data_IF_840762636716
#
_entry.id   IF_840762636716
#
_cell.length_a   1.000
_cell.length_b   1.000
_cell.length_c   1.000
_cell.angle_alpha   90.00
_cell.angle_beta   90.00
_cell.angle_gamma   90.00
#
_symmetry.space_group_name_H-M   'P 1'
#
loop_
_entity.id
_entity.type
_entity.pdbx_description
1 polymer ?
#
# COMPACT_ATOMS: atom_id res chain seq x y z
N UNK A 1 -9.36 -3.84 21.88
CA UNK A 1 -10.04 -3.47 20.85
C UNK A 1 -9.68 -4.72 19.87
N UNK A 2 -10.81 -5.89 19.09
CA UNK A 2 -9.98 -6.75 18.12
C UNK A 2 -10.69 -6.22 17.06
N UNK A 3 -9.94 -5.39 15.95
CA UNK A 3 -10.38 -5.20 14.25
C UNK A 3 -10.28 -6.52 13.86
N UNK A 4 -11.79 -6.54 12.92
CA UNK A 4 -12.16 -8.10 12.82
C UNK A 4 -10.82 -7.94 11.35
N UNK A 5 -10.39 -9.16 11.47
CA UNK A 5 -9.54 -9.58 9.86
C UNK A 5 -9.77 -9.48 8.91
N UNK A 6 -11.19 -9.75 8.47
CA UNK A 6 -11.77 -10.23 6.94
C UNK A 6 -11.88 -9.16 6.37
N UNK A 7 -11.28 -7.85 6.08
CA UNK A 7 -11.31 -6.90 4.89
C UNK A 7 -10.11 -6.54 4.44
N UNK A 8 -8.78 -7.72 4.87
CA UNK A 8 -7.20 -7.54 4.31
C UNK A 8 -7.19 -8.36 3.18
N UNK A 9 -7.49 -9.86 3.49
CA UNK A 9 -7.23 -10.49 2.67
C UNK A 9 -7.67 -10.38 0.56
N UNK A 10 -8.72 -9.51 -0.19
CA UNK A 10 -9.06 -9.49 -1.19
C UNK A 10 -8.19 -8.84 -1.99
N UNK A 11 -7.15 -8.08 -1.55
CA UNK A 11 -7.10 -6.33 -1.98
C UNK A 11 -5.23 -6.15 -2.41
N UNK A 12 -4.20 -7.27 -2.53
CA UNK A 12 -3.21 -7.62 -1.75
C UNK A 12 -2.35 -6.50 -2.51
N UNK A 13 -2.05 -5.91 -3.41
CA UNK A 13 -1.15 -5.13 -4.29
C UNK A 13 -1.87 -3.91 -4.20
N UNK A 14 -2.86 -3.01 -4.47
CA UNK A 14 -3.50 -1.73 -4.63
C UNK A 14 -3.67 -1.15 -3.31
N UNK A 15 -4.54 -1.56 -2.42
CA UNK A 15 -4.72 -0.83 -1.27
C UNK A 15 -4.56 -1.16 0.15
N UNK A 16 -3.57 -1.91 0.39
CA UNK A 16 -2.52 -2.27 1.65
C UNK A 16 -1.97 -0.87 1.53
N UNK A 17 -1.64 -0.02 0.73
CA UNK A 17 -1.06 1.28 0.76
C UNK A 17 -2.00 2.57 1.27
N UNK A 18 -3.64 2.30 0.86
CA UNK A 18 -4.23 3.46 0.72
C UNK A 18 -5.18 3.27 2.36
N UNK A 19 -4.89 1.58 2.41
CA UNK A 19 -5.98 1.33 4.31
C UNK A 19 -4.85 2.25 5.01
N UNK A 20 -3.94 2.49 5.23
CA UNK A 20 -2.67 2.97 6.56
C UNK A 20 -3.08 4.32 6.73
N UNK A 21 -2.77 5.17 5.07
CA UNK A 21 -2.83 6.56 5.25
C UNK A 21 -4.21 7.68 5.56
N UNK A 22 -5.11 6.64 5.76
CA UNK A 22 -6.76 7.12 6.12
C UNK A 22 -6.65 6.99 7.59
N UNK A 23 -6.11 6.48 8.83
CA UNK A 23 -6.24 6.54 10.12
C UNK A 23 -4.64 7.34 10.90
N UNK A 24 -4.45 8.22 10.18
CA UNK A 24 -2.92 9.14 11.01
C UNK A 24 -2.91 10.32 10.40
N UNK A 25 -3.89 11.58 10.49
CA UNK A 25 -3.54 13.04 9.70
C UNK A 25 -2.04 13.73 10.91
N UNK A 26 -1.88 13.32 11.54
CA UNK A 26 -1.29 13.95 12.80
C UNK A 26 0.01 13.40 12.95
N UNK A 27 0.81 13.05 12.51
CA UNK A 27 2.16 13.65 13.20
C UNK A 27 3.51 13.03 11.95
N UNK A 28 4.40 14.00 12.21
CA UNK A 28 5.64 13.65 11.30
C UNK A 28 6.01 13.29 9.80
N UNK A 29 6.20 14.42 8.92
CA UNK A 29 7.31 14.82 8.03
C UNK A 29 8.12 14.53 8.63
N UNK A 30 8.99 12.99 8.59
CA UNK A 30 10.59 13.03 8.65
C UNK A 30 10.73 13.24 6.97
N UNK A 31 11.51 13.83 6.88
CA UNK A 31 12.70 14.05 5.88
C UNK A 31 13.58 12.84 5.65
N UNK A 32 13.26 11.29 5.34
CA UNK A 32 14.30 10.76 4.82
C UNK A 32 14.73 10.63 3.05
N UNK A 33 15.34 11.92 3.03
CA UNK A 33 16.14 11.91 1.68
C UNK A 33 17.29 10.61 1.58
N UNK A 34 16.49 9.56 0.46
CA UNK A 34 17.24 9.09 -0.02
C UNK A 34 18.71 9.34 -0.33
N UNK A 35 19.31 9.32 0.20
CA UNK A 35 21.26 9.61 -0.18
C UNK A 35 21.52 8.68 -1.50
N UNK A 36 21.62 9.36 -2.67
CA UNK A 36 22.16 8.49 -3.77
C UNK A 36 23.95 9.16 -3.56
N UNK A 37 24.34 7.64 -3.76
CA UNK A 37 25.83 7.62 -3.41
C UNK A 37 27.11 8.74 -3.84
N UNK A 38 27.38 9.14 -3.63
CA UNK A 38 28.89 10.05 -3.96
C UNK A 38 29.86 9.33 -3.58
N UNK A 39 30.47 8.95 -4.15
CA UNK A 39 32.17 8.66 -4.95
C UNK A 39 33.19 9.75 -4.20
N UNK A 40 34.08 9.55 -3.08
CA UNK A 40 34.78 10.22 -2.18
C UNK A 40 35.59 10.51 -3.09
N UNK A 41 35.74 11.71 -3.82
CA UNK A 41 37.07 12.37 -4.36
C UNK A 41 37.66 13.70 -3.31
N UNK A 42 39.06 13.14 -2.95
CA UNK A 42 39.35 14.25 -1.93
C UNK A 42 39.95 15.33 -3.14
N UNK A 43 39.64 17.12 -2.46
CA UNK A 43 40.66 18.08 -2.92
C UNK A 43 40.17 19.20 -1.94
N UNK A 44 41.05 19.17 -1.63
CA UNK A 44 41.16 20.73 -0.89
C UNK A 44 41.34 22.16 -1.77
N UNK A 45 40.58 23.09 -1.76
CA UNK A 45 41.91 24.25 -1.84
C UNK A 45 40.49 25.53 -2.39
N UNK A 46 40.99 27.07 -1.41
CA UNK A 46 40.70 28.31 -0.94
C UNK A 46 39.06 28.42 -2.02
N UNK A 47 38.94 29.83 -1.17
CA UNK A 47 38.18 30.95 -1.41
C UNK A 47 38.58 31.56 -2.50
N UNK A 48 37.12 32.24 -3.11
CA UNK A 48 36.95 33.74 -3.50
C UNK A 48 35.35 34.08 -3.98
N UNK A 49 34.64 34.88 -3.50
CA UNK A 49 33.55 35.34 -3.87
C UNK A 49 34.22 36.42 -5.40
N UNK A 50 33.08 36.66 -6.25
CA UNK A 50 32.45 38.27 -6.12
C UNK A 50 31.12 38.03 -6.65
N UNK A 51 30.84 39.04 -6.26
CA UNK A 51 29.32 39.78 -5.82
C UNK A 51 28.56 40.16 -7.31
N UNK A 52 27.78 40.06 -8.23
CA UNK A 52 26.99 40.66 -9.08
C UNK A 52 25.69 40.81 -8.63
N UNK A 53 25.28 42.16 -8.71
CA UNK A 53 23.83 42.30 -8.63
C UNK A 53 23.59 42.27 -10.32
N UNK A 54 22.00 41.94 -10.03
CA UNK A 54 20.98 42.00 -11.20
C UNK A 54 19.70 42.46 -10.76
N UNK A 55 19.40 43.78 -11.38
CA UNK A 55 17.71 44.18 -10.80
C UNK A 55 17.07 43.27 -11.61
N UNK A 56 15.47 43.73 -10.78
CA UNK A 56 14.52 43.71 -11.25
C UNK A 56 13.74 43.08 -11.87
N UNK A 57 12.82 41.91 -11.72
CA UNK A 57 11.46 41.49 -12.24
C UNK A 57 10.34 41.51 -10.95
N UNK A 58 9.13 42.81 -11.15
CA UNK A 58 8.04 42.92 -10.26
C UNK A 58 7.28 41.98 -10.33
N UNK A 59 7.07 40.79 -9.09
CA UNK A 59 6.04 39.86 -9.54
C UNK A 59 4.98 40.69 -8.75
N UNK A 60 3.23 40.54 -9.36
CA UNK A 60 2.13 41.35 -8.93
C UNK A 60 1.40 40.43 -7.87
N UNK A 61 2.14 40.56 -6.19
CA UNK A 61 1.27 39.49 -5.13
C UNK A 61 0.18 40.15 -4.78
N UNK A 62 -1.14 39.89 -5.20
CA UNK A 62 -2.17 39.81 -4.60
C UNK A 62 -2.73 39.44 -3.41
N UNK A 63 -2.94 39.80 -2.53
CA UNK A 63 -3.35 40.05 -0.80
C UNK A 63 -4.14 39.19 -0.99
N UNK A 64 -4.86 38.09 -0.64
CA UNK A 64 -6.24 37.64 0.42
C UNK A 64 -5.82 37.32 1.64
N UNK A 65 -6.50 38.69 2.54
CA UNK A 65 -6.42 38.47 3.84
C UNK A 65 -7.67 37.82 3.97
N UNK A 66 -7.78 36.66 4.83
CA UNK A 66 -9.10 36.50 5.34
C UNK A 66 -8.37 35.43 6.79
N UNK A 67 -8.69 36.31 7.75
CA UNK A 67 -8.84 35.93 9.14
C UNK A 67 -9.98 35.59 9.45
N UNK A 68 -10.62 34.12 9.33
CA UNK A 68 -12.19 34.08 9.96
C UNK A 68 -11.26 32.82 11.25
N UNK A 69 -12.10 33.09 12.64
CA UNK A 69 -11.74 32.10 13.69
C UNK A 69 -12.60 31.24 13.75
N UNK A 70 -11.40 30.06 13.79
CA UNK A 70 -11.84 28.81 13.75
C UNK A 70 -12.25 28.61 15.52
N UNK A 71 -13.98 28.55 15.27
CA UNK A 71 -14.27 28.03 17.05
C UNK A 71 -14.06 26.84 16.57
N UNK A 72 -13.98 26.18 17.44
CA UNK A 72 -13.97 24.49 17.80
C UNK A 72 -15.42 24.01 18.41
N UNK A 73 -16.38 24.01 17.63
CA UNK A 73 -17.71 23.33 17.97
C UNK A 73 -17.20 21.61 18.01
N UNK A 74 -17.44 21.25 19.15
CA UNK A 74 -17.28 19.85 19.12
C UNK A 74 -18.30 19.21 18.15
N UNK A 75 -18.17 18.51 17.06
CA UNK A 75 -19.82 17.75 16.65
C UNK A 75 -19.94 16.40 17.51
N UNK A 76 -20.46 16.39 18.03
CA UNK A 76 -21.26 15.10 18.59
C UNK A 76 -22.68 15.13 17.70
N UNK A 77 -22.47 14.74 16.51
CA UNK A 77 -23.74 14.77 15.93
C UNK A 77 -24.07 13.10 16.18
N UNK A 78 -25.47 12.66 16.60
CA UNK A 78 -25.89 11.41 17.46
C UNK A 78 -26.48 10.68 16.11
N UNK A 79 -26.48 11.30 14.40
CA UNK A 79 -26.46 10.71 13.26
C UNK A 79 -25.64 9.70 13.21
N UNK A 80 -24.76 10.10 13.36
CA UNK A 80 -23.11 9.64 12.24
C UNK A 80 -23.07 8.42 13.26
N UNK A 81 -23.67 8.53 14.89
CA UNK A 81 -23.76 7.05 15.98
C UNK A 81 -24.63 5.93 15.25
N UNK A 82 -25.59 6.36 14.40
CA UNK A 82 -26.30 5.72 14.15
C UNK A 82 -26.38 5.04 12.68
N UNK A 83 -25.63 5.99 11.80
CA UNK A 83 -25.09 5.58 10.60
C UNK A 83 -23.85 4.13 10.94
N UNK A 84 -23.17 5.06 11.63
CA UNK A 84 -22.06 3.72 12.13
C UNK A 84 -22.79 2.42 12.50
N UNK A 85 -23.85 2.15 13.71
CA UNK A 85 -24.05 1.07 13.74
C UNK A 85 -25.47 0.52 12.30
N UNK A 86 -25.61 1.30 11.78
CA UNK A 86 -26.51 0.82 10.71
C UNK A 86 -25.58 0.30 9.65
N UNK A 87 -24.37 0.48 9.32
CA UNK A 87 -23.03 0.04 9.15
C UNK A 87 -22.32 -1.03 9.36
N UNK A 88 -22.68 -1.36 10.41
CA UNK A 88 -22.46 -2.52 11.08
C UNK A 88 -22.76 -4.06 10.99
N UNK A 89 -24.31 -3.22 10.35
CA UNK A 89 -25.22 -4.34 10.32
C UNK A 89 -24.42 -5.39 9.27
N UNK A 90 -23.98 -5.93 8.69
CA UNK A 90 -23.14 -6.41 7.66
C UNK A 90 -24.38 -7.30 7.35
N UNK A 91 -24.73 -7.24 5.51
CA UNK A 91 -25.81 -7.76 5.05
C UNK A 91 -24.94 -9.29 5.14
N UNK A 92 -25.87 -10.10 5.21
CA UNK A 92 -24.92 -11.68 4.95
C UNK A 92 -24.61 -11.32 3.17
N UNK A 93 -23.44 -11.62 2.66
CA UNK A 93 -23.17 -11.65 1.60
C UNK A 93 -24.22 -12.62 0.39
N UNK A 94 -24.51 -12.32 -0.55
CA UNK A 94 -25.37 -12.83 -1.38
C UNK A 94 -24.30 -13.90 -2.36
N UNK A 95 -24.42 -15.07 -2.12
CA UNK A 95 -23.85 -16.28 -2.68
C UNK A 95 -24.21 -16.39 -4.33
N UNK A 96 -23.63 -16.52 -4.89
CA UNK A 96 -24.27 -16.49 -6.33
C UNK A 96 -24.05 -18.31 -6.78
N UNK A 97 -24.85 -18.77 -7.90
CA UNK A 97 -24.65 -20.58 -7.89
C UNK A 97 -22.79 -20.26 -8.23
N UNK A 98 -22.65 -20.12 -8.80
CA UNK A 98 -20.82 -20.46 -9.28
C UNK A 98 -20.25 -20.63 -7.98
N UNK A 99 -20.88 -19.54 -7.16
CA UNK A 99 -19.74 -19.85 -5.96
C UNK A 99 -20.38 -21.54 -4.85
N UNK A 100 -21.87 -21.20 -5.15
CA UNK A 100 -22.29 -22.59 -4.15
C UNK A 100 -21.58 -23.62 -5.04
N UNK A 101 -21.75 -23.97 -6.10
CA UNK A 101 -20.93 -24.75 -7.25
C UNK A 101 -19.53 -25.33 -6.83
N UNK A 102 -18.54 -24.07 -6.58
CA UNK A 102 -17.23 -24.06 -6.14
C UNK A 102 -17.01 -24.51 -4.86
N UNK A 103 -18.41 -24.60 -3.58
CA UNK A 103 -17.97 -24.73 -2.53
C UNK A 103 -18.26 -26.31 -2.45
N UNK A 104 -19.38 -27.09 -3.85
CA UNK A 104 -19.60 -28.21 -3.38
C UNK A 104 -18.56 -28.86 -3.69
N UNK A 105 -17.94 -28.39 -5.17
CA UNK A 105 -17.24 -28.84 -5.94
C UNK A 105 -15.70 -28.94 -5.03
N UNK A 106 -15.42 -28.37 -4.12
CA UNK A 106 -13.89 -28.49 -3.58
C UNK A 106 -14.02 -28.87 -2.25
N UNK A 107 -15.60 -29.24 -1.40
CA UNK A 107 -15.59 -29.88 -0.86
C UNK A 107 -15.93 -31.37 -0.60
N UNK A 108 -16.37 -31.75 -1.83
CA UNK A 108 -16.77 -32.92 -2.78
C UNK A 108 -15.42 -33.69 -3.20
N UNK A 109 -13.95 -32.82 -3.54
CA UNK A 109 -13.11 -33.49 -4.33
C UNK A 109 -12.12 -33.75 -2.87
N UNK A 110 -12.14 -33.09 -1.74
CA UNK A 110 -11.55 -33.29 -0.23
C UNK A 110 -12.01 -34.86 0.77
N UNK A 111 -13.17 -35.22 -0.06
CA UNK A 111 -13.61 -35.86 0.81
C UNK A 111 -14.38 -35.83 1.95
N UNK A 112 -14.19 -34.26 2.37
CA UNK A 112 -14.48 -34.07 4.05
C UNK A 112 -13.16 -33.83 4.57
N UNK A 113 -12.69 -34.56 4.18
CA UNK A 113 -10.82 -34.00 4.40
C UNK A 113 -10.26 -32.50 4.79
N UNK A 114 -10.10 -32.42 6.22
CA UNK A 114 -9.75 -31.02 6.57
C UNK A 114 -8.26 -30.75 5.86
N UNK A 115 -7.49 -31.22 5.99
CA UNK A 115 -6.06 -31.12 5.64
C UNK A 115 -6.21 -30.89 4.07
N UNK A 116 -6.82 -31.63 3.30
CA UNK A 116 -7.05 -31.71 2.01
C UNK A 116 -7.55 -30.05 1.22
N UNK A 117 -8.65 -29.67 2.36
CA UNK A 117 -9.16 -28.47 2.41
C UNK A 117 -8.54 -27.42 2.52
N UNK A 118 -7.97 -27.66 3.64
CA UNK A 118 -6.99 -26.48 3.79
C UNK A 118 -5.98 -26.26 2.92
N UNK A 119 -5.25 -27.51 1.92
CA UNK A 119 -3.99 -27.04 1.02
C UNK A 119 -4.81 -26.57 -0.43
N UNK A 120 -5.86 -27.34 -0.43
CA UNK A 120 -7.18 -26.47 -1.53
C UNK A 120 -7.37 -25.15 -1.53
N UNK A 121 -7.66 -24.57 -0.38
CA UNK A 121 -8.24 -23.07 -0.15
C UNK A 121 -6.91 -22.32 -0.37
N UNK A 122 -5.71 -22.81 0.34
CA UNK A 122 -4.23 -21.85 0.43
C UNK A 122 -3.52 -21.93 -1.11
N UNK A 123 -4.34 -22.86 -2.15
CA UNK A 123 -3.82 -23.19 -3.27
C UNK A 123 -4.79 -21.69 -4.24
N UNK A 124 -6.02 -22.18 -3.39
CA UNK A 124 -6.78 -21.17 -4.48
C UNK A 124 -7.33 -20.07 -3.45
N UNK A 125 -6.86 -19.12 -2.92
CA UNK A 125 -7.46 -18.12 -1.82
C UNK A 125 -6.84 -17.12 -2.55
N UNK A 126 -5.94 -16.74 -3.36
CA UNK A 126 -6.03 -15.43 -4.13
C UNK A 126 -6.98 -15.22 -5.44
N UNK A 127 -7.51 -16.30 -5.70
CA UNK A 127 -8.46 -16.41 -6.67
C UNK A 127 -10.09 -16.45 -6.23
N UNK A 128 -10.37 -16.61 -5.04
CA UNK A 128 -11.26 -17.00 -4.50
C UNK A 128 -12.14 -15.89 -4.12
N UNK A 129 -13.38 -15.29 -4.74
CA UNK A 129 -14.33 -14.14 -4.82
C UNK A 129 -14.45 -13.69 -3.27
N UNK A 130 -14.19 -12.24 -3.19
CA UNK A 130 -14.51 -11.86 -2.31
C UNK A 130 -15.80 -11.96 -1.18
N UNK A 131 -16.65 -12.05 -2.08
CA UNK A 131 -18.00 -12.46 -1.32
C UNK A 131 -17.67 -13.57 -0.78
N UNK A 132 -17.12 -14.25 -1.41
CA UNK A 132 -17.08 -15.96 -1.22
C UNK A 132 -16.45 -15.89 0.43
N UNK A 133 -15.45 -15.39 0.75
CA UNK A 133 -14.74 -15.50 1.53
C UNK A 133 -14.81 -15.27 2.97
N UNK A 134 -15.47 -13.77 2.58
CA UNK A 134 -16.55 -13.44 3.74
C UNK A 134 -17.58 -14.24 3.87
N UNK A 135 -18.33 -14.70 3.25
CA UNK A 135 -19.44 -15.63 3.58
C UNK A 135 -18.88 -16.75 4.25
N UNK A 136 -17.52 -17.36 4.14
CA UNK A 136 -16.99 -18.99 4.55
C UNK A 136 -16.39 -18.32 5.46
N UNK A 137 -15.73 -16.76 6.32
CA UNK A 137 -15.28 -16.32 7.78
C UNK A 137 -17.06 -16.66 8.41
N UNK A 138 -17.85 -15.86 7.82
CA UNK A 138 -19.07 -15.51 8.72
C UNK A 138 -19.73 -16.83 9.32
N UNK A 139 -19.53 -18.12 8.32
CA UNK A 139 -20.27 -19.23 8.57
C UNK A 139 -19.34 -20.00 9.45
N UNK A 140 -18.15 -19.61 9.36
CA UNK A 140 -17.44 -20.61 10.58
C UNK A 140 -17.38 -19.66 12.11
N UNK A 141 -17.80 -18.49 11.97
CA UNK A 141 -17.91 -17.17 12.89
C UNK A 141 -19.07 -18.00 13.76
N UNK A 142 -20.06 -18.26 12.79
CA UNK A 142 -21.47 -18.62 13.19
C UNK A 142 -21.56 -20.44 13.99
N UNK A 143 -21.16 -20.82 13.23
CA UNK A 143 -20.83 -21.95 13.05
C UNK A 143 -22.50 -22.25 12.02
N UNK A 144 -23.08 -22.11 11.87
CA UNK A 144 -24.34 -21.93 11.03
C UNK A 144 -23.74 -21.57 9.73
N UNK A 145 -24.63 -21.49 8.27
CA UNK A 145 -24.98 -20.74 7.49
C UNK A 145 -26.63 -21.07 7.11
N UNK A 146 -27.05 -19.54 7.22
CA UNK A 146 -28.49 -19.49 7.16
C UNK A 146 -28.80 -18.23 6.41
N UNK A 147 -28.72 -18.90 5.04
CA UNK A 147 -29.08 -18.14 3.57
C UNK A 147 -29.84 -18.82 2.97
N UNK A 148 -31.13 -18.39 2.75
CA UNK A 148 -31.74 -18.83 2.03
C UNK A 148 -32.71 -20.41 1.90
N UNK A 149 -33.00 -21.16 0.83
CA UNK A 149 -33.39 -22.63 0.84
C UNK A 149 -32.41 -23.16 0.53
N UNK A 150 -31.18 -23.11 1.14
CA UNK A 150 -30.17 -24.47 0.95
C UNK A 150 -30.39 -25.09 1.89
N UNK A 151 -29.85 -26.42 1.27
CA UNK A 151 -29.67 -27.62 2.00
C UNK A 151 -28.99 -27.98 2.97
N UNK A 152 -29.33 -28.50 4.38
CA UNK A 152 -28.63 -28.82 5.40
C UNK A 152 -26.72 -29.10 5.31
N UNK A 153 -27.37 -29.86 3.71
CA UNK A 153 -25.64 -30.73 3.40
C UNK A 153 -24.92 -29.40 3.07
N UNK A 154 -25.38 -28.48 2.36
CA UNK A 154 -24.46 -26.99 1.88
C UNK A 154 -24.26 -26.41 3.00
N UNK A 155 -24.97 -25.78 3.61
CA UNK A 155 -24.63 -25.43 5.37
C UNK A 155 -23.58 -26.31 5.77
N UNK A 156 -23.80 -27.46 6.04
CA UNK A 156 -22.31 -28.13 6.83
C UNK A 156 -20.82 -27.96 5.62
N UNK A 157 -21.05 -27.91 4.63
CA UNK A 157 -20.10 -27.86 3.73
C UNK A 157 -19.36 -26.68 3.94
N UNK A 158 -20.40 -25.74 3.55
CA UNK A 158 -19.83 -23.65 4.33
C UNK A 158 -19.21 -24.25 5.44
N UNK A 159 -20.21 -24.53 6.49
CA UNK A 159 -19.26 -24.29 8.25
C UNK A 159 -17.98 -25.49 7.76
N UNK A 160 -17.74 -26.26 7.25
CA UNK A 160 -15.89 -26.68 6.97
C UNK A 160 -15.23 -26.48 6.55
N UNK A 161 -15.75 -25.79 5.22
CA UNK A 161 -14.90 -25.43 4.88
C UNK A 161 -14.37 -23.79 5.04
N UNK A 162 -15.40 -23.03 5.75
CA UNK A 162 -15.04 -21.68 6.42
C UNK A 162 -14.02 -22.13 7.73
N UNK A 163 -14.05 -23.36 8.84
CA UNK A 163 -13.27 -23.65 9.65
C UNK A 163 -12.01 -24.08 8.95
N UNK A 164 -11.92 -24.34 7.76
CA UNK A 164 -10.70 -24.93 7.09
C UNK A 164 -10.03 -23.59 6.67
N UNK A 165 -10.23 -22.51 5.96
CA UNK A 165 -10.39 -21.30 5.76
C UNK A 165 -9.76 -20.62 7.33
N UNK A 166 -10.13 -20.47 8.50
CA UNK A 166 -9.61 -19.81 9.41
C UNK A 166 -8.32 -20.74 9.52
N UNK A 167 -7.97 -21.80 10.09
CA UNK A 167 -6.62 -21.88 10.25
C UNK A 167 -5.96 -22.17 9.47
N UNK A 168 -6.47 -21.92 8.04
CA UNK A 168 -5.14 -21.51 7.12
C UNK A 168 -4.97 -19.62 7.13
N UNK A 169 -5.89 -18.83 7.38
CA UNK A 169 -5.38 -17.34 7.33
C UNK A 169 -4.75 -17.40 9.22
N UNK A 170 -5.15 -18.27 10.31
CA UNK A 170 -4.33 -18.27 11.10
C UNK A 170 -2.85 -18.59 11.41
N UNK A 171 -2.71 -19.96 10.37
CA UNK A 171 -1.22 -20.31 10.20
C UNK A 171 -0.97 -19.35 9.61
N UNK A 172 -1.37 -18.65 8.27
CA UNK A 172 -0.75 -17.49 7.62
C UNK A 172 -0.46 -16.28 8.93
N UNK A 173 -1.22 -16.01 9.53
CA UNK A 173 -0.93 -14.93 10.60
C UNK A 173 0.39 -15.45 11.74
N UNK A 174 0.15 -16.79 12.15
CA UNK A 174 1.45 -17.18 12.72
C UNK A 174 3.11 -17.01 12.10
N UNK A 175 2.42 -17.50 10.65
CA UNK A 175 4.18 -17.36 9.93
C UNK A 175 4.30 -15.93 10.02
N UNK A 176 3.71 -14.88 9.79
CA UNK A 176 4.14 -13.41 9.73
C UNK A 176 4.27 -12.79 10.78
N UNK A 177 3.76 -13.52 12.39
CA UNK A 177 4.60 -12.85 13.60
C UNK A 177 5.92 -13.99 13.53
N UNK A 178 6.19 -14.64 12.97
CA UNK A 178 7.55 -15.80 13.01
C UNK A 178 8.39 -15.01 12.61
N UNK A 179 8.11 -14.78 10.98
CA UNK A 179 8.75 -13.68 10.64
C UNK A 179 9.42 -12.38 10.91
N UNK A 180 7.96 -12.25 10.92
CA UNK A 180 8.88 -10.16 11.72
C UNK A 180 9.28 -10.66 13.20
N UNK A 181 9.26 -11.31 13.80
CA UNK A 181 10.12 -11.75 14.46
C UNK A 181 11.79 -12.13 14.95
N UNK A 182 11.92 -12.88 13.61
CA UNK A 182 13.61 -13.19 12.53
C UNK A 182 13.84 -12.14 12.51
N UNK A 183 13.09 -11.13 11.88
CA UNK A 183 13.47 -10.19 11.33
C UNK A 183 14.05 -8.61 12.52
N UNK A 184 13.43 -8.48 13.30
CA UNK A 184 13.65 -7.88 15.05
C UNK A 184 14.57 -8.31 15.02
N UNK A 185 14.96 -9.79 15.27
CA UNK A 185 16.18 -10.55 16.13
C UNK A 185 17.30 -10.65 15.28
N UNK A 186 17.20 -9.80 14.23
CA UNK A 186 18.41 -9.86 13.53
C UNK A 186 19.72 -8.89 13.80
N UNK A 187 19.18 -8.05 14.82
CA UNK A 187 20.51 -7.13 15.35
C UNK A 187 21.17 -6.41 14.32
N UNK A 188 21.23 -6.45 13.09
CA UNK A 188 22.04 -5.90 12.17
C UNK A 188 21.06 -5.34 11.11
N UNK A 189 20.96 -3.94 10.66
CA UNK A 189 20.49 -3.50 9.31
C UNK A 189 21.05 -4.12 8.00
N UNK A 190 21.98 -4.42 7.32
CA UNK A 190 22.31 -5.34 6.29
C UNK A 190 21.90 -6.74 6.68
N UNK A 191 21.71 -7.48 7.53
CA UNK A 191 21.60 -8.70 8.15
C UNK A 191 19.92 -8.62 7.35
N UNK A 192 19.37 -7.15 7.95
CA UNK A 192 17.68 -7.97 8.14
C UNK A 192 17.40 -7.24 6.80
N UNK A 193 17.77 -6.38 5.87
CA UNK A 193 17.74 -6.41 4.13
C UNK A 193 18.15 -7.41 3.35
N UNK A 194 18.90 -8.36 3.73
CA UNK A 194 19.11 -9.71 3.15
C UNK A 194 17.87 -10.60 3.42
N UNK A 195 17.65 -10.44 4.42
CA UNK A 195 16.70 -11.20 5.30
C UNK A 195 15.20 -11.07 4.10
N UNK A 196 14.76 -10.04 4.07
CA UNK A 196 13.91 -9.15 3.68
C UNK A 196 14.16 -9.41 2.48
N UNK A 197 15.10 -9.39 1.72
CA UNK A 197 15.26 -9.73 0.41
C UNK A 197 15.38 -11.52 -0.49
N UNK A 198 15.48 -12.15 0.80
CA UNK A 198 14.99 -13.58 0.81
C UNK A 198 13.92 -14.04 1.14
N UNK A 199 12.92 -13.31 2.19
CA UNK A 199 11.74 -13.19 2.32
C UNK A 199 10.64 -12.87 0.91
N UNK A 200 11.03 -12.58 0.57
CA UNK A 200 10.46 -11.74 -1.13
C UNK A 200 10.20 -12.82 -1.88
N UNK A 201 11.60 -13.43 -2.17
CA UNK A 201 11.78 -14.15 -3.25
C UNK A 201 10.90 -15.39 -2.79
N UNK A 202 10.98 -15.72 -1.52
CA UNK A 202 9.93 -16.72 -1.13
C UNK A 202 9.14 -16.87 -1.17
N UNK A 203 8.28 -15.70 -1.86
CA UNK A 203 6.85 -15.59 -1.44
C UNK A 203 6.24 -15.55 0.17
N UNK A 204 7.22 -15.19 0.82
CA UNK A 204 6.49 -15.34 2.36
C UNK A 204 6.51 -13.57 2.66
N UNK A 205 7.00 -12.64 2.28
CA UNK A 205 6.04 -11.37 2.55
C UNK A 205 4.77 -11.01 1.95
N UNK A 206 3.77 -11.77 2.67
CA UNK A 206 2.87 -11.99 1.92
C UNK A 206 1.53 -10.76 2.97
N UNK A 207 0.04 -10.62 2.95
CA UNK A 207 -0.94 -10.16 3.59
C UNK A 207 -0.60 -10.58 5.02
N UNK A 208 -0.26 -11.51 5.25
CA UNK A 208 -0.85 -11.80 6.76
C UNK A 208 0.21 -10.84 7.67
N UNK A 209 1.86 -11.57 6.55
CA UNK A 209 3.20 -10.50 7.13
C UNK A 209 2.80 -9.05 7.59
N UNK A 210 2.32 -7.74 6.11
CA UNK A 210 2.29 -7.04 6.09
C UNK A 210 1.27 -6.24 7.29
N UNK A 211 -0.03 -7.30 7.83
CA UNK A 211 -0.91 -7.39 8.76
C UNK A 211 -0.58 -7.28 10.24
N UNK A 212 0.11 -8.22 10.44
CA UNK A 212 1.00 -8.43 11.64
C UNK A 212 1.86 -6.99 11.56
N UNK A 213 3.14 -6.80 10.89
CA UNK A 213 3.84 -5.53 10.79
C UNK A 213 2.94 -3.90 11.33
N UNK A 214 2.04 -3.98 10.20
CA UNK A 214 1.18 -2.78 11.16
C UNK A 214 0.36 -2.64 12.01
N UNK A 215 0.14 -3.87 12.81
CA UNK A 215 -0.31 -3.80 14.23
C UNK A 215 0.46 -3.42 14.75
N UNK A 216 1.90 -3.81 14.67
CA UNK A 216 2.84 -3.70 15.42
C UNK A 216 3.65 -2.28 15.04
N UNK A 217 3.37 -1.38 14.46
CA UNK A 217 3.89 -0.44 14.13
C UNK A 217 2.85 0.43 14.62
N UNK A 218 1.53 0.06 14.51
CA UNK A 218 0.26 0.76 15.50
C UNK A 218 1.12 1.23 16.78
N UNK A 219 1.23 -0.10 17.99
CA UNK A 219 1.73 -0.42 18.93
C UNK A 219 2.58 0.12 19.05
N UNK A 220 3.72 0.25 18.44
CA UNK A 220 5.02 0.74 18.74
C UNK A 220 5.04 2.69 18.89
N UNK A 221 3.76 3.00 18.34
CA UNK A 221 3.61 4.47 18.13
C UNK A 221 2.86 4.69 19.19
N UNK A 222 1.97 4.37 19.74
CA UNK A 222 0.75 3.90 20.86
C UNK A 222 1.73 3.63 22.37
N UNK A 223 2.14 3.00 22.51
CA UNK A 223 3.47 3.06 23.59
C UNK A 223 4.42 4.30 23.63
N UNK A 224 4.03 4.75 22.96
CA UNK A 224 5.20 6.19 23.00
C UNK A 224 6.31 5.48 23.44
N UNK A 225 7.08 4.72 23.17
CA UNK A 225 7.91 3.54 23.78
C UNK A 225 9.27 4.61 23.33
N UNK A 226 9.78 5.26 24.13
CA UNK A 226 10.86 6.29 24.82
C UNK A 226 11.74 5.46 25.60
N UNK A 227 11.50 4.17 25.71
CA UNK A 227 12.36 2.74 25.34
C UNK A 227 12.89 2.66 24.34
N UNK A 228 14.04 3.50 24.30
CA UNK A 228 15.42 2.62 23.37
C UNK A 228 15.78 1.54 23.85
N UNK A 229 14.95 0.82 22.79
CA UNK A 229 15.18 -0.97 22.87
C UNK A 229 16.79 -0.88 22.76
N UNK A 230 17.00 -1.46 24.32
CA UNK A 230 18.53 -2.32 24.30
C UNK A 230 18.43 -3.53 24.28
N UNK A 231 18.52 -3.86 22.34
CA UNK A 231 18.83 -4.85 22.16
C UNK A 231 17.74 -6.78 22.42
N UNK A 232 16.71 -6.63 22.04
CA UNK A 232 15.70 -7.78 21.72
C UNK A 232 16.54 -9.24 21.56
N UNK A 233 17.74 -9.60 22.26
CA UNK A 233 18.65 -10.70 22.77
C UNK A 233 19.14 -10.27 24.11
N UNK A 234 18.82 -9.48 25.14
CA UNK A 234 20.07 -10.00 26.37
C UNK A 234 19.33 -11.04 26.64
N UNK A 235 19.76 -12.00 26.51
CA UNK A 235 19.14 -13.76 27.51
C UNK A 235 20.15 -13.13 29.14
N UNK A 236 19.63 -13.41 30.24
CA UNK A 236 19.71 -13.00 31.75
C UNK A 236 21.18 -14.10 31.86
N UNK A 237 22.08 -12.90 31.77
CA UNK A 237 23.55 -13.04 31.89
C UNK A 237 24.83 -12.70 31.13
N UNK A 238 24.63 -11.20 30.09
CA UNK A 238 25.31 -10.77 29.07
C UNK A 238 25.40 -9.87 30.00
N UNK A 239 26.67 -9.11 29.90
CA UNK A 239 27.39 -7.96 30.37
C UNK A 239 27.33 -6.68 29.94
N UNK A 240 26.60 -5.62 30.33
CA UNK A 240 26.17 -4.08 29.98
C UNK A 240 27.39 -4.29 29.23
N UNK A 241 27.38 -4.03 27.75
CA UNK A 241 28.38 -3.42 26.42
C UNK A 241 28.17 -2.24 27.06
N UNK A 242 28.97 -1.30 28.01
CA UNK A 242 29.06 -0.07 27.73
C UNK A 242 30.05 0.58 26.50
N UNK A 243 28.74 0.85 25.67
CA UNK A 243 29.17 1.65 24.52
C UNK A 243 29.79 2.57 24.49
N UNK A 244 31.16 2.69 23.78
CA UNK A 244 32.09 3.64 23.73
C UNK A 244 31.35 5.32 23.57
N UNK A 245 31.64 5.87 24.42
CA UNK A 245 31.14 7.49 24.54
C UNK A 245 31.32 8.01 22.80
N UNK A 246 29.83 7.63 21.97
CA UNK A 246 29.86 8.25 21.38
C UNK A 246 29.10 7.66 20.21
N UNK A 247 28.49 6.55 20.41
CA UNK A 247 27.91 5.75 19.58
C UNK A 247 26.62 6.01 19.84
N UNK A 248 25.42 6.47 18.11
CA UNK A 248 24.12 6.78 18.34
C UNK A 248 23.48 5.97 18.90
N UNK A 249 22.21 6.50 19.50
CA UNK A 249 21.09 5.82 20.29
C UNK A 249 20.74 4.65 19.47
N UNK A 250 20.15 3.63 20.35
CA UNK A 250 20.08 2.25 19.54
C UNK A 250 18.60 2.89 19.19
N UNK A 251 18.20 2.16 18.08
CA UNK A 251 17.32 2.92 16.86
C UNK A 251 15.87 2.34 17.67
N UNK A 252 14.67 3.20 17.44
CA UNK A 252 13.67 2.54 17.83
C UNK A 252 12.99 1.93 17.93
N UNK A 253 12.32 0.82 18.39
CA UNK A 253 11.44 0.07 17.54
C UNK A 253 10.56 -0.10 16.17
N UNK A 254 10.07 1.57 16.80
CA UNK A 254 9.30 2.08 15.72
C UNK A 254 9.91 2.43 14.55
N UNK A 255 10.96 2.46 14.53
CA UNK A 255 12.55 3.15 13.64
C UNK A 255 12.29 2.06 12.48
N UNK A 256 12.66 0.87 13.56
CA UNK A 256 13.31 -0.78 12.72
C UNK A 256 12.06 -0.92 11.82
N UNK A 257 10.83 -0.58 12.79
CA UNK A 257 9.43 -1.64 12.11
C UNK A 257 9.18 -0.55 10.68
N UNK A 258 9.52 0.61 10.70
CA UNK A 258 9.17 1.69 9.37
C UNK A 258 9.99 1.17 8.25
N UNK A 259 11.89 0.86 9.09
CA UNK A 259 12.44 0.24 8.02
C UNK A 259 12.18 -1.21 6.82
N UNK A 260 11.68 -2.10 8.32
CA UNK A 260 11.47 -3.07 7.81
C UNK A 260 10.04 -3.08 6.42
N UNK A 261 9.20 -1.91 6.93
CA UNK A 261 8.08 -1.82 5.68
C UNK A 261 8.66 -1.54 4.65
N UNK A 262 9.47 -0.06 4.90
CA UNK A 262 9.72 0.60 3.73
C UNK A 262 10.69 -0.64 2.90
N UNK A 263 11.29 -1.34 3.07
CA UNK A 263 12.41 -2.18 2.70
C UNK A 263 11.57 -3.19 1.97
N UNK A 264 10.72 -3.88 2.67
CA UNK A 264 9.64 -4.83 1.65
C UNK A 264 8.82 -4.46 1.06
N UNK A 265 8.39 -3.15 1.19
CA UNK A 265 7.71 -2.30 0.08
C UNK A 265 7.99 -1.98 -1.47
N UNK A 266 9.94 -2.02 -1.16
CA UNK A 266 10.38 -1.81 -2.35
C UNK A 266 11.08 -3.31 -2.83
N UNK A 267 11.14 -4.06 -2.02
CA UNK A 267 11.00 -5.71 -2.72
C UNK A 267 9.95 -6.11 -3.09
N UNK A 268 8.66 -5.75 -3.05
CA UNK A 268 7.29 -6.10 -3.34
C UNK A 268 7.47 -5.23 -5.30
N UNK A 269 7.65 -4.22 -4.87
CA UNK A 269 7.75 -3.27 -5.95
C UNK A 269 8.30 -3.62 -7.27
N UNK A 270 9.40 -4.74 -6.56
CA UNK A 270 9.95 -5.14 -8.10
C UNK A 270 9.54 -6.14 -8.28
N UNK A 271 8.60 -7.01 -8.52
CA UNK A 271 8.21 -8.41 -8.69
C UNK A 271 6.84 -7.92 -9.17
N UNK A 272 6.31 -6.40 -9.42
CA UNK A 272 4.98 -6.26 -9.61
C UNK A 272 5.21 -5.72 -11.06
N UNK A 273 4.33 -5.33 -11.76
CA UNK A 273 4.22 -4.30 -13.14
C UNK A 273 4.59 -3.00 -12.92
N UNK A 274 5.31 -2.55 -13.74
CA UNK A 274 6.15 -1.24 -13.29
C UNK A 274 5.01 0.11 -13.11
N UNK A 275 3.92 0.00 -14.05
CA UNK A 275 2.86 0.73 -13.80
C UNK A 275 1.59 0.78 -12.23
N UNK A 276 1.69 -0.66 -11.88
CA UNK A 276 1.12 -0.92 -10.22
C UNK A 276 2.35 -0.55 -9.96
N UNK A 277 3.56 -0.61 -10.06
CA UNK A 277 4.16 -0.43 -8.47
C UNK A 277 4.25 1.09 -8.42
N UNK A 278 4.69 2.09 -9.54
CA UNK A 278 4.32 3.49 -10.03
C UNK A 278 2.83 4.11 -9.29
N UNK A 279 2.07 3.38 -9.31
CA UNK A 279 0.85 3.53 -8.46
C UNK A 279 0.76 3.66 -7.26
N UNK A 280 1.35 2.71 -6.55
CA UNK A 280 1.17 1.78 -5.44
C UNK A 280 1.89 3.32 -4.27
N UNK A 281 3.22 3.21 -5.37
CA UNK A 281 4.39 4.41 -4.99
C UNK A 281 3.84 6.00 -4.74
N UNK A 282 3.21 6.28 -5.78
CA UNK A 282 2.26 7.64 -5.92
C UNK A 282 1.03 7.50 -4.69
N UNK A 283 0.49 6.91 -4.60
CA UNK A 283 -0.42 6.42 -3.54
C UNK A 283 0.20 6.38 -1.89
N UNK A 284 1.08 6.03 -1.63
CA UNK A 284 1.89 6.53 0.04
C UNK A 284 2.33 8.05 -0.40
N UNK A 285 2.68 8.73 -1.23
CA UNK A 285 3.13 10.00 -1.49
C UNK A 285 2.07 10.63 -1.31
N UNK A 286 1.86 11.41 0.29
CA UNK A 286 1.13 12.19 0.70
C UNK A 286 1.04 13.79 0.17
N UNK A 287 2.45 13.80 -0.15
CA UNK A 287 3.09 15.52 -0.62
C UNK A 287 3.17 15.15 -2.37
N UNK A 288 1.79 16.41 -2.41
CA UNK A 288 2.16 16.53 -3.90
C UNK A 288 3.23 17.05 -4.70
N UNK A 289 3.65 17.75 -3.80
CA UNK A 289 5.25 18.35 -4.75
C UNK A 289 5.97 16.90 -4.93
N UNK A 290 6.23 16.09 -3.84
CA UNK A 290 7.04 14.73 -4.04
C UNK A 290 5.95 13.68 -5.20
N UNK A 291 4.75 13.57 -5.16
CA UNK A 291 3.84 12.97 -5.86
C UNK A 291 4.20 13.70 -7.73
N UNK A 292 3.84 14.73 -7.85
CA UNK A 292 4.53 15.48 -9.25
C UNK A 292 6.05 14.82 -9.60
N UNK A 293 7.22 15.25 -8.71
CA UNK A 293 8.25 14.33 -8.81
C UNK A 293 8.43 13.22 -9.22
N UNK A 294 8.08 11.91 -8.22
CA UNK A 294 7.65 10.63 -8.84
C UNK A 294 7.34 10.40 -10.22
N UNK A 295 6.05 10.96 -10.56
CA UNK A 295 5.54 10.94 -11.77
C UNK A 295 6.25 11.52 -12.98
N UNK A 296 6.99 12.79 -12.68
CA UNK A 296 7.54 12.73 -14.01
C UNK A 296 9.13 12.10 -14.26
N UNK A 297 9.16 11.79 -13.02
CA UNK A 297 11.03 10.64 -13.23
C UNK A 297 10.07 9.57 -13.84
N UNK A 298 8.96 9.22 -13.88
CA UNK A 298 8.51 7.65 -14.13
C UNK A 298 7.77 7.82 -16.00
N UNK A 299 6.80 8.95 -15.66
CA UNK A 299 6.21 9.02 -16.94
C UNK A 299 6.80 9.91 -17.58
N UNK A 300 7.72 10.99 -17.89
CA UNK A 300 8.53 11.63 -18.73
C UNK A 300 9.61 11.17 -19.32
N UNK A 301 10.27 11.52 -20.09
CA UNK A 301 11.57 11.52 -20.76
C UNK A 301 12.61 11.21 -20.03
N UNK A 302 13.74 10.31 -20.04
CA UNK A 302 14.96 9.90 -19.04
C UNK A 302 16.30 11.02 -19.97
N UNK A 303 16.75 11.62 -18.85
CA UNK A 303 17.73 12.23 -19.02
C UNK A 303 18.77 11.55 -20.36
N UNK A 304 19.18 12.28 -21.14
CA UNK A 304 19.92 10.89 -22.03
C UNK A 304 21.34 11.75 -21.60
N UNK A 305 21.32 12.80 -21.29
CA UNK A 305 22.68 13.43 -21.18
C UNK A 305 22.79 14.55 -19.63
N UNK A 306 24.05 14.38 -19.49
CA UNK A 306 24.06 15.59 -18.42
C UNK A 306 25.07 16.78 -18.76
N UNK A 307 24.71 17.94 -18.58
CA UNK A 307 25.52 18.89 -18.93
C UNK A 307 26.80 19.05 -17.59
N UNK A 308 27.74 19.07 -17.46
CA UNK A 308 28.66 19.30 -16.38
C UNK A 308 28.78 20.92 -16.26
N UNK A 309 29.14 21.50 -15.08
CA UNK A 309 29.66 22.75 -14.88
C UNK A 309 30.31 23.42 -15.74
N UNK A 310 31.66 22.48 -15.81
CA UNK A 310 32.87 22.63 -17.26
C UNK A 310 32.29 22.22 -18.41
N UNK A 311 30.89 22.41 -18.76
CA UNK A 311 30.35 22.43 -20.04
C UNK A 311 30.83 20.97 -21.00
N UNK A 312 31.23 20.06 -20.03
CA UNK A 312 31.30 18.61 -20.79
C UNK A 312 30.05 18.03 -20.74
N UNK A 313 29.59 17.32 -21.69
CA UNK A 313 28.41 16.79 -21.40
C UNK A 313 28.34 15.26 -21.59
N UNK A 314 28.11 14.60 -20.59
CA UNK A 314 28.50 13.32 -20.49
C UNK A 314 26.78 12.37 -20.80
N UNK A 315 27.24 11.87 -21.89
CA UNK A 315 26.09 10.18 -21.85
C UNK A 315 25.38 9.70 -20.96
N UNK A 316 24.60 9.53 -20.64
CA UNK A 316 23.64 8.84 -19.81
C UNK A 316 23.67 7.43 -20.48
N UNK A 317 23.55 7.30 -21.82
CA UNK A 317 23.20 6.04 -22.47
C UNK A 317 21.86 5.59 -22.22
N UNK A 318 21.07 6.79 -21.73
CA UNK A 318 19.45 6.67 -21.74
C UNK A 318 18.51 6.18 -23.04
N UNK A 319 17.06 5.94 -22.99
CA UNK A 319 16.86 5.99 -24.18
C UNK A 319 15.95 6.83 -24.77
N UNK A 320 15.88 7.89 -24.24
CA UNK A 320 15.24 8.98 -23.87
C UNK A 320 13.46 8.23 -23.73
N UNK A 321 13.57 7.45 -23.41
CA UNK A 321 12.18 6.61 -23.08
C UNK A 321 11.80 6.86 -21.77
N UNK A 322 9.93 6.99 -21.23
CA UNK A 322 10.06 6.90 -19.75
C UNK A 322 9.68 5.45 -19.40
N UNK A 323 10.15 5.59 -18.24
CA UNK A 323 10.53 4.03 -17.39
C UNK A 323 9.05 3.40 -17.32
N UNK A 324 8.00 3.99 -17.34
CA UNK A 324 6.61 3.59 -17.09
C UNK A 324 5.65 4.13 -18.53
N UNK A 325 5.49 3.21 -19.70
CA UNK A 325 4.39 3.53 -20.25
C UNK A 325 3.12 4.41 -19.60
N UNK A 326 2.17 5.26 -20.53
CA UNK A 326 1.52 6.04 -19.62
C UNK A 326 0.42 4.86 -20.18
N UNK A 327 0.40 3.83 -20.76
CA UNK A 327 -0.81 2.81 -21.37
C UNK A 327 -0.70 2.02 -20.08
N UNK A 328 0.45 1.57 -19.93
CA UNK A 328 0.51 0.77 -18.43
C UNK A 328 0.02 1.27 -17.14
N UNK A 329 0.29 2.62 -16.79
CA UNK A 329 0.22 3.19 -16.02
C UNK A 329 -1.35 3.41 -15.76
N UNK A 330 -3.07 3.73 -17.19
CA UNK A 330 -3.80 3.63 -17.02
C UNK A 330 -4.13 2.35 -16.50
N UNK A 331 -3.50 1.51 -17.26
CA UNK A 331 -3.85 -0.17 -17.13
C UNK A 331 -3.78 -0.72 -15.42
N UNK A 332 -2.85 0.23 -14.85
CA UNK A 332 -2.84 -0.03 -13.70
C UNK A 332 -4.00 0.93 -12.80
N UNK A 333 -4.33 1.46 -12.72
CA UNK A 333 -5.42 2.63 -12.60
C UNK A 333 -6.83 1.73 -12.59
N UNK A 334 -7.04 1.69 -14.07
CA UNK A 334 -8.14 0.55 -13.93
C UNK A 334 -8.17 -0.89 -13.31
N UNK A 335 -7.10 -1.31 -13.53
CA UNK A 335 -7.54 -2.64 -12.44
C UNK A 335 -7.44 -2.76 -11.01
N UNK A 336 -6.78 -1.29 -10.44
CA UNK A 336 -6.73 -0.79 -9.70
C UNK A 336 -8.08 -0.19 -8.69
N UNK A 337 -9.58 0.81 -10.11
CA UNK A 337 -10.62 1.32 -9.93
C UNK A 337 -12.30 -0.03 -9.88
N UNK A 338 -11.24 -0.62 -10.65
CA UNK A 338 -11.91 -2.25 -11.02
C UNK A 338 -12.06 -3.34 -9.74
N UNK A 339 -10.94 -3.31 -8.98
CA UNK A 339 -10.79 -3.87 -7.54
C UNK A 339 -11.35 -3.44 -6.68
N UNK A 340 -11.60 -1.92 -5.93
CA UNK A 340 -12.02 -1.29 -5.54
C UNK A 340 -13.84 -1.55 -5.88
N UNK A 341 -14.21 -1.36 -6.98
CA UNK A 341 -15.48 -1.43 -7.49
C UNK A 341 -16.32 -3.06 -7.26
N UNK A 342 -15.46 -4.22 -7.38
CA UNK A 342 -16.13 -5.80 -6.97
C UNK A 342 -15.93 -5.82 -5.49
N UNK A 343 -15.00 -4.74 -4.41
CA UNK A 343 -14.64 -5.41 -3.48
C UNK A 343 -15.82 -4.59 -2.61
N UNK A 344 -16.47 -3.38 -2.98
CA UNK A 344 -17.80 -2.64 -2.86
C UNK A 344 -18.84 -3.54 -3.04
N UNK A 345 -18.78 -4.01 -4.16
CA UNK A 345 -20.27 -5.07 -4.34
C UNK A 345 -20.09 -6.44 -3.63
N UNK A 346 -19.17 -7.11 -3.73
CA UNK A 346 -19.09 -8.01 -2.50
C UNK A 346 -19.13 -7.75 -1.01
N UNK A 347 -19.48 -6.06 -0.80
CA UNK A 347 -19.95 -6.24 0.54
C UNK A 347 -18.45 -5.93 1.77
N UNK A 348 -17.03 -6.04 0.95
CA UNK A 348 -15.73 -6.40 1.24
C UNK A 348 -15.58 -4.95 1.84
N UNK A 349 -15.90 -3.49 1.61
CA UNK A 349 -16.07 -2.23 1.75
C UNK A 349 -16.99 -1.25 2.01
N UNK A 350 -17.58 -0.33 2.75
CA UNK A 350 -18.86 0.35 2.64
C UNK A 350 -18.22 1.53 1.33
N UNK A 351 -19.76 1.64 1.07
CA UNK A 351 -19.36 2.81 -0.20
C UNK A 351 -18.97 4.03 -0.31
N UNK A 352 -18.98 4.68 0.82
CA UNK A 352 -18.20 5.56 1.16
C UNK A 352 -17.08 5.74 0.78
N UNK A 353 -16.19 5.15 1.43
CA UNK A 353 -14.59 4.63 1.63
C UNK A 353 -14.29 3.58 -0.04
N UNK A 354 -15.19 3.34 -0.27
CA UNK A 354 -14.99 2.92 -2.01
C UNK A 354 -14.56 4.23 -3.05
N UNK A 355 -15.98 5.29 -2.92
CA UNK A 355 -15.99 6.46 -2.97
C UNK A 355 -14.46 7.00 -2.79
N UNK A 356 -14.30 7.72 -1.45
CA UNK A 356 -12.70 7.82 -1.41
C UNK A 356 -11.56 7.25 -2.27
N UNK A 357 -11.52 6.42 -2.25
CA UNK A 357 -10.77 5.17 -2.56
C UNK A 357 -10.52 5.74 -4.41
N UNK A 358 -11.43 5.29 -4.92
CA UNK A 358 -11.51 5.65 -6.32
C UNK A 358 -10.85 7.05 -6.65
N UNK A 359 -11.72 8.20 -6.00
CA UNK A 359 -11.21 9.62 -5.81
C UNK A 359 -10.28 10.13 -6.00
N UNK A 360 -9.54 9.74 -5.02
CA UNK A 360 -7.55 9.63 -4.53
C UNK A 360 -6.89 9.20 -5.90
N UNK A 361 -7.54 8.08 -6.69
CA UNK A 361 -6.96 7.42 -8.03
C UNK A 361 -7.19 8.48 -9.24
N UNK A 362 -8.77 9.05 -9.19
CA UNK A 362 -8.61 10.30 -10.17
C UNK A 362 -8.05 11.29 -9.94
N UNK A 363 -7.51 12.03 -8.72
CA UNK A 363 -6.64 13.10 -8.30
C UNK A 363 -5.60 12.48 -9.13
N UNK A 364 -4.94 11.46 -8.64
CA UNK A 364 -3.64 11.14 -8.91
C UNK A 364 -3.61 10.71 -10.46
N UNK A 365 -4.69 10.63 -11.50
CA UNK A 365 -4.72 10.38 -12.80
C UNK A 365 -4.71 11.93 -13.01
N UNK A 366 -5.10 12.78 -12.64
CA UNK A 366 -5.39 14.23 -12.73
C UNK A 366 -3.99 14.75 -12.73
N UNK A 367 -3.12 14.46 -11.82
CA UNK A 367 -1.63 14.95 -11.71
C UNK A 367 -0.72 14.87 -12.96
N UNK A 368 -0.78 13.11 -12.79
CA UNK A 368 -0.33 12.58 -13.78
C UNK A 368 -0.40 13.13 -15.48
N UNK A 369 -1.78 13.25 -15.94
CA UNK A 369 -2.12 14.12 -17.09
C UNK A 369 -1.38 15.44 -16.90
N UNK A 370 -1.52 16.19 -15.55
CA UNK A 370 -0.45 17.39 -15.65
C UNK A 370 1.16 17.24 -16.13
N UNK A 371 1.12 16.33 -15.28
CA UNK A 371 3.24 15.85 -15.63
C UNK A 371 2.97 15.49 -17.41
N UNK A 372 2.28 14.61 -17.93
CA UNK A 372 2.54 14.47 -18.89
C UNK A 372 2.03 15.69 -20.26
N UNK A 373 1.21 16.69 -19.83
CA UNK A 373 1.20 17.62 -20.93
C UNK A 373 2.65 18.66 -20.45
N UNK A 374 3.19 18.76 -19.19
CA UNK A 374 4.77 19.56 -19.70
C UNK A 374 5.98 18.38 -20.20
N UNK A 375 5.45 17.11 -20.10
CA UNK A 375 6.85 16.40 -20.49
C UNK A 375 6.54 16.77 -22.02
N UNK A 376 5.75 16.37 -22.73
CA UNK A 376 5.47 15.91 -24.17
C UNK A 376 4.32 17.18 -24.88
N UNK A 377 3.58 17.93 -24.19
CA UNK A 377 2.53 19.43 -24.69
C UNK A 377 1.70 18.99 -24.94
N UNK A 378 0.66 19.67 -24.73
CA UNK A 378 -1.19 19.41 -24.30
C UNK A 378 -1.57 18.43 -25.80
N UNK A 379 -0.99 18.79 -26.87
CA UNK A 379 -1.42 18.43 -27.91
C UNK A 379 -0.62 17.49 -28.72
N UNK A 380 0.05 16.62 -27.86
CA UNK A 380 0.80 15.57 -27.84
C UNK A 380 0.23 14.03 -27.99
N UNK A 381 0.20 13.25 -29.01
CA UNK A 381 -0.21 12.25 -29.10
C UNK A 381 -0.53 11.08 -27.66
N UNK A 382 0.56 11.29 -26.89
CA UNK A 382 0.14 10.38 -25.80
C UNK A 382 -0.38 11.39 -24.51
N UNK A 383 -0.52 12.42 -24.36
CA UNK A 383 -1.51 13.07 -23.56
C UNK A 383 -3.02 12.85 -24.16
N UNK A 384 -3.27 12.91 -25.54
CA UNK A 384 -4.61 12.71 -26.09
C UNK A 384 -5.11 11.61 -26.02
N UNK A 385 -3.99 10.14 -26.08
CA UNK A 385 -4.63 8.77 -25.91
C UNK A 385 -4.60 8.39 -24.42
N UNK A 386 -4.52 9.17 -23.67
CA UNK A 386 -3.82 8.88 -22.09
C UNK A 386 -5.95 9.23 -21.64
N UNK A 387 -6.28 10.95 -21.84
CA UNK A 387 -7.14 11.01 -21.91
C UNK A 387 -8.22 10.41 -22.53
N UNK A 388 -8.35 9.57 -23.47
CA UNK A 388 -9.24 9.30 -24.36
C UNK A 388 -9.71 7.62 -23.57
N UNK A 389 -8.20 6.88 -23.19
CA UNK A 389 -8.23 5.63 -22.25
C UNK A 389 -8.70 5.68 -21.14
N UNK A 390 -8.44 7.05 -19.96
CA UNK A 390 -8.97 7.59 -19.20
C UNK A 390 -10.63 7.13 -18.71
N UNK A 391 -11.05 8.01 -19.79
CA UNK A 391 -12.62 8.04 -19.80
C UNK A 391 -12.88 6.79 -19.26
N UNK A 392 -13.56 5.88 -19.55
CA UNK A 392 -13.85 4.49 -19.78
C UNK A 392 -13.78 3.99 -18.21
N UNK A 393 -12.72 4.15 -17.32
CA UNK A 393 -11.98 4.20 -16.08
C UNK A 393 -12.95 4.04 -15.06
N UNK A 394 -13.01 5.96 -15.12
CA UNK A 394 -13.89 6.81 -14.11
C UNK A 394 -15.53 6.69 -14.49
N UNK A 395 -15.96 6.57 -15.89
CA UNK A 395 -17.21 6.61 -16.38
C UNK A 395 -17.68 5.44 -17.09
N UNK A 396 -17.79 3.89 -16.25
CA UNK A 396 -18.48 2.81 -16.83
C UNK A 396 -19.47 3.17 -17.55
N UNK A 397 -19.70 2.57 -18.99
CA UNK A 397 -20.63 2.95 -20.15
C UNK A 397 -20.41 4.08 -21.10
N UNK A 398 -18.97 5.08 -20.80
CA UNK A 398 -19.23 5.86 -21.82
C UNK A 398 -18.00 5.72 -22.95
N UNK A 399 -17.90 3.87 -23.03
CA UNK A 399 -17.25 3.59 -24.80
C UNK A 399 -17.76 4.08 -25.91
N UNK A 400 -16.59 5.38 -26.36
CA UNK A 400 -16.77 5.90 -27.72
C UNK A 400 -16.99 4.30 -28.77
N UNK A 401 -18.02 4.03 -29.17
CA UNK A 401 -17.91 3.02 -29.96
C UNK A 401 -17.64 3.74 -31.44
N UNK A 402 -16.03 3.69 -31.95
CA UNK A 402 -15.65 4.25 -32.98
C UNK A 402 -16.22 3.95 -34.14
#
# INVERSE_FOLDING_TARGET
MQFPISHLFSLSYVLLPLMYTHTHTDAFTSTYNSQCYEPKGNRRINSAAPTRSINGRTLNSAVFSSTDDIVEEGFTNPDLIDQMAVAQKRETPKLTEEDKSWVQTLYKACDGNQEAMENAITADLDNMHPRLVVALQLAADKGEWKEGNDDEEFEQQMVALGSSLHNVLDTRLRSGRELLADLLNSGEIRKLDSMIGKAAKDGKLDMSFFSVLSMNMKDAAMSGDIISSPTLATGEGQEEVKGEAGQPMSANRLQILQHIYTRCQEELEKTVAPGIGLLNKVLRTEISSIRSNQLSHYLGPQATTITSPDGKTIDLGGTGKPLVSHIEFIEALSNAVNQIRTLEAAGGTDRLSAVNLIENIRQLAMEARAVLVESFGEGSEVVQEFQRELQPVFRPGSTVEN
#
